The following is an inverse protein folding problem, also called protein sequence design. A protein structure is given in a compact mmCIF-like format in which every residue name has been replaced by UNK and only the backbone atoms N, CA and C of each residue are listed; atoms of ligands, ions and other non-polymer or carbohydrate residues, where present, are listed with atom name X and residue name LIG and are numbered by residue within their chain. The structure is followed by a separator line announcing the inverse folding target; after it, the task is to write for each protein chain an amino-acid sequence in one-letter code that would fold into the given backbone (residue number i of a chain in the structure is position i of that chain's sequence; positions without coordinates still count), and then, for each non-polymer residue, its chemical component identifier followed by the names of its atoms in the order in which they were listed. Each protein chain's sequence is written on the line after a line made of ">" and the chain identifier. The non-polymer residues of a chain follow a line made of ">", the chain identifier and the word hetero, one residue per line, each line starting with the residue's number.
data_IF_775230764512
#
_entry.id   IF_775230764512
#
_cell.length_a   1.000
_cell.length_b   1.000
_cell.length_c   1.000
_cell.angle_alpha   90.00
_cell.angle_beta   90.00
_cell.angle_gamma   90.00
#
_symmetry.space_group_name_H-M   'P 1'
#
loop_
_entity.id
_entity.type
_entity.pdbx_description
1 polymer ?
#
# COMPACT_ATOMS: atom_id res chain seq x y z
N UNK A 1 -26.96 9.41 0.39
CA UNK A 1 -27.97 9.45 -0.17
C UNK A 1 -28.21 11.02 -1.12
N UNK A 2 -27.19 11.56 -1.20
CA UNK A 2 -26.78 13.67 -2.05
C UNK A 2 -27.01 12.88 -3.47
N UNK A 3 -26.15 11.96 -3.65
CA UNK A 3 -25.48 11.62 -4.70
C UNK A 3 -26.24 11.19 -6.48
N UNK A 4 -27.39 10.69 -6.02
CA UNK A 4 -28.21 10.30 -6.77
C UNK A 4 -28.89 11.20 -7.98
N UNK A 5 -29.28 12.64 -7.70
CA UNK A 5 -29.78 13.26 -8.58
C UNK A 5 -28.04 14.01 -9.64
N UNK A 6 -27.09 14.10 -9.08
CA UNK A 6 -25.68 14.08 -9.82
C UNK A 6 -25.23 13.04 -10.39
N UNK A 7 -25.24 12.17 -10.59
CA UNK A 7 -24.95 11.33 -11.33
C UNK A 7 -26.13 11.28 -12.17
N UNK A 8 -27.46 11.31 -12.12
CA UNK A 8 -28.60 11.36 -13.03
C UNK A 8 -28.43 12.55 -14.18
N UNK A 9 -27.46 13.00 -13.78
CA UNK A 9 -27.09 14.48 -14.90
C UNK A 9 -26.24 14.12 -16.08
N UNK A 10 -25.42 13.40 -15.57
CA UNK A 10 -24.01 13.10 -16.34
C UNK A 10 -24.75 12.00 -17.36
N UNK A 11 -24.08 11.41 -18.76
CA UNK A 11 -24.51 10.78 -19.47
C UNK A 11 -23.60 9.25 -18.71
N UNK A 12 -23.73 8.27 -19.00
CA UNK A 12 -23.44 7.11 -18.83
C UNK A 12 -22.09 7.05 -19.49
N UNK A 13 -22.10 7.71 -20.49
CA UNK A 13 -20.35 7.66 -21.55
C UNK A 13 -19.66 8.91 -20.53
N UNK A 14 -20.25 9.93 -20.39
CA UNK A 14 -19.24 10.77 -19.20
C UNK A 14 -18.77 10.08 -18.13
N UNK A 15 -19.61 9.78 -17.33
CA UNK A 15 -19.37 8.18 -16.43
C UNK A 15 -17.84 7.57 -16.57
N UNK A 16 -18.08 6.50 -17.53
CA UNK A 16 -17.35 5.49 -18.25
C UNK A 16 -15.84 6.06 -18.48
N UNK A 17 -15.92 7.64 -19.18
CA UNK A 17 -14.47 8.35 -19.51
C UNK A 17 -14.17 8.61 -18.01
N UNK A 18 -14.73 9.44 -16.95
CA UNK A 18 -14.23 9.88 -16.13
C UNK A 18 -13.63 8.66 -15.32
N UNK A 19 -14.18 7.68 -15.05
CA UNK A 19 -13.78 6.36 -14.34
C UNK A 19 -12.14 5.87 -15.24
N UNK A 20 -12.12 6.29 -16.01
CA UNK A 20 -10.86 5.45 -17.27
C UNK A 20 -9.95 6.60 -16.76
N UNK A 21 -10.60 8.00 -16.65
CA UNK A 21 -9.32 8.79 -16.87
C UNK A 21 -8.66 8.76 -15.50
N UNK A 22 -9.62 8.56 -14.62
CA UNK A 22 -8.93 8.82 -13.11
C UNK A 22 -7.83 7.50 -12.77
N UNK A 23 -9.01 6.16 -12.98
CA UNK A 23 -7.93 4.85 -13.12
C UNK A 23 -6.32 5.15 -13.94
N UNK A 24 -6.23 5.71 -14.90
CA UNK A 24 -5.13 5.90 -15.33
C UNK A 24 -3.97 7.20 -15.08
N UNK A 25 -4.94 8.22 -14.60
CA UNK A 25 -3.99 9.05 -13.57
C UNK A 25 -3.53 9.11 -12.84
N UNK A 26 -4.01 8.10 -11.38
CA UNK A 26 -3.70 6.97 -10.81
C UNK A 26 -2.79 6.47 -10.96
N UNK A 27 -2.98 5.06 -11.86
CA UNK A 27 -1.90 4.80 -12.02
C UNK A 27 -0.50 5.51 -12.49
N UNK A 28 -0.54 6.53 -13.40
CA UNK A 28 0.19 7.04 -14.10
C UNK A 28 1.46 7.92 -12.60
N UNK A 29 0.10 8.57 -11.65
CA UNK A 29 0.74 8.82 -10.72
C UNK A 29 2.02 7.87 -9.23
N UNK A 30 1.25 6.61 -9.32
CA UNK A 30 2.04 5.72 -8.52
C UNK A 30 3.04 5.58 -9.66
N UNK A 31 3.46 5.55 -10.79
CA UNK A 31 4.50 5.07 -11.62
C UNK A 31 5.58 5.70 -11.64
N UNK A 32 5.23 7.34 -11.79
CA UNK A 32 5.77 8.42 -11.86
C UNK A 32 6.59 8.48 -10.64
N UNK A 33 5.89 8.49 -9.56
CA UNK A 33 6.04 8.65 -7.70
C UNK A 33 7.22 7.21 -7.56
N UNK A 34 7.09 5.89 -8.09
CA UNK A 34 7.64 4.94 -7.39
C UNK A 34 9.21 5.34 -8.34
N UNK A 35 8.68 5.39 -9.59
CA UNK A 35 10.24 5.81 -10.23
C UNK A 35 11.13 6.95 -10.00
N UNK A 36 10.25 7.80 -9.87
CA UNK A 36 11.30 8.85 -9.25
C UNK A 36 11.84 8.89 -7.74
N UNK A 37 11.31 8.41 -6.95
CA UNK A 37 12.04 7.78 -5.81
C UNK A 37 13.11 6.98 -5.86
N UNK A 38 12.91 6.14 -6.68
CA UNK A 38 13.86 4.96 -6.32
C UNK A 38 14.56 5.13 -7.50
N UNK A 39 14.64 6.05 -8.29
CA UNK A 39 16.52 6.78 -9.18
C UNK A 39 16.63 8.05 -7.68
N UNK A 40 16.36 8.17 -7.42
CA UNK A 40 17.06 9.55 -6.04
C UNK A 40 17.71 8.07 -4.99
N UNK A 41 16.77 7.14 -4.61
CA UNK A 41 17.19 6.65 -3.83
C UNK A 41 18.71 5.73 -4.30
N UNK A 42 18.76 5.27 -5.81
CA UNK A 42 19.68 4.67 -6.08
C UNK A 42 20.74 5.31 -6.18
N UNK A 43 20.84 6.85 -6.26
CA UNK A 43 21.79 7.68 -5.97
C UNK A 43 22.34 7.71 -4.82
N UNK A 44 21.53 7.58 -3.42
CA UNK A 44 21.93 7.48 -2.42
C UNK A 44 22.55 6.05 -1.85
N UNK A 45 22.80 5.08 -2.63
CA UNK A 45 22.91 3.97 -2.64
C UNK A 45 22.13 2.97 -1.50
N UNK A 46 20.58 3.32 -1.86
CA UNK A 46 19.74 2.58 -1.14
C UNK A 46 19.12 1.44 -2.07
N UNK A 47 18.69 0.79 -1.91
CA UNK A 47 17.62 -0.63 -2.62
C UNK A 47 16.83 0.04 -3.32
N UNK A 48 16.28 -0.10 -4.38
CA UNK A 48 15.26 1.00 -5.19
C UNK A 48 13.78 0.70 -4.66
N UNK A 49 13.84 -0.86 -4.26
CA UNK A 49 12.42 -0.97 -3.61
C UNK A 49 12.18 0.01 -2.36
N UNK A 50 13.09 0.37 -1.43
CA UNK A 50 12.85 1.25 -0.61
C UNK A 50 12.00 2.51 -0.87
N UNK A 51 12.59 3.08 -2.46
CA UNK A 51 12.15 4.05 -2.85
C UNK A 51 10.76 4.07 -3.45
N UNK A 52 10.22 3.13 -3.66
CA UNK A 52 9.11 2.65 -4.55
C UNK A 52 8.10 2.62 -3.25
N UNK A 53 7.98 1.84 -2.11
CA UNK A 53 7.73 2.16 -1.08
C UNK A 53 7.44 3.31 -0.24
N UNK A 54 8.55 4.23 -0.15
CA UNK A 54 8.34 5.80 0.03
C UNK A 54 7.22 6.06 -0.97
N UNK A 55 7.38 5.97 -1.95
CA UNK A 55 6.88 6.87 -3.02
C UNK A 55 5.17 6.11 -2.17
N UNK A 56 4.68 4.88 -2.54
CA UNK A 56 3.69 4.78 -1.85
C UNK A 56 3.25 5.41 -0.76
N UNK A 57 3.93 5.81 0.66
CA UNK A 57 3.68 6.06 2.11
C UNK A 57 3.47 7.82 1.57
N UNK A 58 4.26 8.19 0.64
CA UNK A 58 3.85 10.13 0.92
C UNK A 58 2.75 10.00 -0.40
N UNK A 59 2.47 9.58 -0.98
CA UNK A 59 0.89 9.78 -2.52
C UNK A 59 -0.17 9.21 -1.34
N UNK A 60 0.38 7.98 -0.41
CA UNK A 60 -1.02 7.40 0.06
C UNK A 60 -1.27 8.42 1.56
N UNK A 61 -2.40 7.64 2.34
CA UNK A 61 -2.82 8.34 3.43
C UNK A 61 -2.35 8.74 4.50
N UNK A 62 -0.73 8.44 4.55
CA UNK A 62 0.33 8.61 5.38
C UNK A 62 1.11 10.18 4.94
N UNK A 63 1.00 10.70 3.71
CA UNK A 63 1.48 11.44 2.67
C UNK A 63 0.43 12.43 2.38
N UNK A 64 0.36 12.95 1.05
CA UNK A 64 -0.03 13.98 0.89
C UNK A 64 -1.71 13.56 0.02
N UNK A 65 -2.17 12.39 0.53
CA UNK A 65 -3.53 11.98 0.45
C UNK A 65 -4.11 12.24 -0.80
N UNK A 66 -3.16 11.92 -2.03
CA UNK A 66 -3.81 11.82 -3.53
C UNK A 66 -3.85 10.16 -3.61
N UNK A 67 -4.02 9.35 -2.96
CA UNK A 67 -4.47 7.33 -3.25
C UNK A 67 -4.48 7.30 -1.37
N UNK A 68 -6.04 7.10 -1.44
CA UNK A 68 -6.57 6.91 -0.25
C UNK A 68 -7.79 5.79 -0.72
N UNK A 69 -7.52 4.57 0.01
CA UNK A 69 -8.24 2.93 0.32
C UNK A 69 -9.45 3.47 0.84
N UNK A 70 -11.31 3.05 0.49
CA UNK A 70 -12.01 3.39 0.72
C UNK A 70 -12.08 3.20 2.64
N UNK A 71 -11.71 2.88 2.91
CA UNK A 71 -10.85 2.46 4.41
C UNK A 71 -10.50 3.79 4.85
N UNK A 72 -9.74 4.95 4.45
CA UNK A 72 -9.23 5.98 5.28
C UNK A 72 -10.32 6.52 5.74
N UNK A 73 -9.79 7.18 6.90
CA UNK A 73 -10.93 7.92 7.33
C UNK A 73 -10.27 9.64 7.11
N UNK A 74 -9.71 9.34 5.93
CA UNK A 74 -8.96 10.71 5.41
C UNK A 74 -9.87 11.13 4.08
N UNK A 75 -9.70 12.56 3.72
CA UNK A 75 -10.21 13.06 2.47
C UNK A 75 -8.94 13.22 1.52
N UNK A 76 -9.61 12.86 0.44
CA UNK A 76 -9.13 13.52 -0.74
C UNK A 76 -8.17 14.68 -0.91
N UNK A 77 -6.95 14.81 -1.39
CA UNK A 77 -6.66 16.30 -1.34
C UNK A 77 -6.91 16.83 -2.35
N UNK A 78 -7.48 18.18 -2.04
CA UNK A 78 -8.55 19.16 -2.78
C UNK A 78 -7.62 19.76 -4.10
N UNK A 79 -6.77 20.08 -4.35
CA UNK A 79 -5.79 20.49 -5.52
C UNK A 79 -5.74 19.03 -6.12
N UNK A 80 -5.97 17.67 -5.87
CA UNK A 80 -6.24 16.77 -7.10
C UNK A 80 -7.84 16.73 -6.91
N UNK A 81 -8.49 16.75 -6.22
CA UNK A 81 -9.95 16.82 -6.75
C UNK A 81 -9.80 17.94 -7.87
N UNK A 82 -9.84 19.27 -7.59
CA UNK A 82 -9.80 19.90 -8.91
C UNK A 82 -9.28 19.95 -10.33
N UNK A 83 -8.22 18.67 -10.24
CA UNK A 83 -7.37 18.51 -11.41
C UNK A 83 -8.07 17.68 -12.01
N UNK A 84 -8.33 16.26 -11.34
CA UNK A 84 -9.21 15.60 -11.82
C UNK A 84 -11.16 16.03 -12.35
N UNK A 85 -11.59 16.81 -11.87
CA UNK A 85 -12.72 17.88 -12.14
C UNK A 85 -12.33 18.50 -13.17
N UNK A 86 -11.49 19.21 -13.44
CA UNK A 86 -11.15 20.11 -14.74
C UNK A 86 -10.61 19.34 -15.94
N UNK A 87 -10.17 17.47 -15.81
CA UNK A 87 -9.99 16.53 -16.97
C UNK A 87 -10.51 15.74 -17.04
N UNK A 88 -11.58 15.48 -16.49
CA UNK A 88 -12.50 14.34 -16.57
C UNK A 88 -14.39 15.62 -17.19
N UNK A 89 -14.11 16.98 -16.68
CA UNK A 89 -15.32 17.59 -16.73
C UNK A 89 -16.39 16.95 -16.00
N UNK A 90 -16.01 16.53 -15.18
CA UNK A 90 -17.23 16.05 -13.47
C UNK A 90 -17.38 17.06 -12.47
N UNK A 91 -18.41 17.39 -12.06
CA UNK A 91 -18.30 18.02 -10.63
C UNK A 91 -17.14 17.77 -9.67
N UNK A 92 -16.77 18.45 -8.87
CA UNK A 92 -15.42 18.42 -7.70
C UNK A 92 -16.39 16.96 -6.64
N UNK A 93 -17.61 17.53 -6.43
CA UNK A 93 -18.41 16.31 -5.51
C UNK A 93 -18.37 15.15 -6.06
N UNK A 94 -18.47 14.75 -6.94
CA UNK A 94 -18.61 13.34 -7.53
C UNK A 94 -16.90 12.85 -7.80
N UNK A 95 -16.55 13.73 -7.99
CA UNK A 95 -14.93 12.95 -7.75
C UNK A 95 -14.72 11.62 -6.91
N UNK A 96 -14.80 12.01 -5.69
CA UNK A 96 -14.83 11.03 -4.71
C UNK A 96 -15.25 9.76 -4.99
N UNK A 97 -16.86 10.15 -5.13
CA UNK A 97 -17.47 8.49 -5.38
C UNK A 97 -16.94 7.51 -6.96
N UNK A 98 -16.39 8.27 -7.37
CA UNK A 98 -16.17 7.71 -8.78
C UNK A 98 -14.78 7.30 -8.86
N UNK A 99 -13.79 7.86 -7.99
CA UNK A 99 -12.19 7.75 -7.43
C UNK A 99 -12.65 6.45 -6.81
N UNK A 100 -13.63 6.07 -5.45
CA UNK A 100 -13.51 4.73 -5.52
C UNK A 100 -14.26 3.88 -5.96
N UNK A 101 -14.65 4.09 -6.38
CA UNK A 101 -15.57 2.78 -7.28
C UNK A 101 -14.92 2.50 -8.61
N UNK A 102 -13.01 3.39 -8.80
CA UNK A 102 -12.21 2.43 -9.28
C UNK A 102 -11.10 2.35 -9.00
N UNK A 103 -11.30 2.18 -7.21
CA UNK A 103 -10.00 1.89 -6.35
C UNK A 103 -9.90 0.34 -6.59
N UNK A 104 -11.12 -0.45 -6.41
CA UNK A 104 -10.73 -2.16 -6.48
C UNK A 104 -10.61 -2.39 -7.92
N UNK A 105 -10.21 -2.04 -9.18
CA UNK A 105 -9.65 -2.07 -10.43
C UNK A 105 -7.67 -1.89 -10.06
N UNK A 106 -7.46 -0.69 -9.46
CA UNK A 106 -5.93 -0.07 -8.69
C UNK A 106 -5.93 -1.72 -7.85
N UNK A 107 -6.39 -1.88 -6.89
CA UNK A 107 -6.13 -3.04 -5.94
C UNK A 107 -5.98 -3.93 -6.65
N UNK A 108 -6.48 -4.44 -7.48
CA UNK A 108 -6.25 -5.90 -8.93
C UNK A 108 -5.20 -5.52 -9.13
N UNK A 109 -4.70 -4.77 -10.09
CA UNK A 109 -3.37 -4.31 -10.39
C UNK A 109 -2.34 -4.67 -9.55
N UNK A 110 -2.61 -3.98 -8.51
CA UNK A 110 -1.60 -3.63 -6.95
C UNK A 110 -1.22 -5.49 -6.45
N UNK A 111 -2.03 -6.09 -6.75
CA UNK A 111 -2.14 -7.48 -6.21
C UNK A 111 -1.49 -7.93 -6.92
N UNK A 112 -1.88 -8.28 -8.16
CA UNK A 112 -1.05 -8.97 -9.17
C UNK A 112 0.46 -8.61 -9.48
N UNK A 113 1.08 -7.59 -9.37
CA UNK A 113 2.07 -6.91 -9.04
C UNK A 113 3.20 -7.34 -7.81
N UNK A 114 2.14 -7.45 -6.85
CA UNK A 114 2.59 -7.87 -6.03
C UNK A 114 3.07 -9.47 -5.59
N UNK A 115 1.76 -10.36 -6.66
CA UNK A 115 2.50 -11.66 -7.15
C UNK A 115 3.55 -11.54 -7.76
N UNK A 116 3.88 -10.57 -9.00
CA UNK A 116 4.51 -10.74 -9.52
C UNK A 116 6.12 -11.09 -9.23
N UNK A 117 6.24 -9.99 -8.29
CA UNK A 117 7.23 -8.90 -7.76
C UNK A 117 7.40 -10.52 -6.69
N UNK A 118 6.95 -10.83 -5.93
CA UNK A 118 7.31 -12.55 -4.83
C UNK A 118 7.59 -13.73 -5.77
N UNK A 119 7.23 -13.53 -6.90
CA UNK A 119 7.62 -14.37 -7.94
C UNK A 119 8.77 -14.31 -8.87
N UNK A 120 9.04 -13.33 -8.93
CA UNK A 120 10.50 -12.68 -9.35
C UNK A 120 11.81 -13.07 -8.03
N UNK A 121 11.19 -12.69 -6.99
CA UNK A 121 11.89 -12.86 -6.05
C UNK A 121 12.63 -13.94 -5.67
N UNK A 122 11.71 -15.14 -6.03
CA UNK A 122 11.54 -16.63 -5.65
C UNK A 122 12.61 -17.18 -6.82
N UNK A 123 12.63 -16.36 -8.19
CA UNK A 123 13.28 -16.73 -9.24
C UNK A 123 14.67 -16.52 -8.76
N UNK A 124 14.72 -15.40 -8.26
CA UNK A 124 16.11 -14.47 -8.08
C UNK A 124 17.24 -15.52 -6.75
N UNK A 125 16.38 -16.32 -5.71
CA UNK A 125 16.85 -16.61 -4.73
C UNK A 125 17.48 -18.00 -5.09
N UNK A 126 18.39 -18.48 -4.76
CA UNK A 126 19.62 -19.19 -5.18
C UNK A 126 19.39 -20.36 -4.17
N UNK A 127 18.67 -21.50 -4.53
CA UNK A 127 18.72 -22.46 -3.72
C UNK A 127 19.93 -22.95 -3.18
N UNK A 128 21.20 -23.00 -3.79
CA UNK A 128 22.65 -24.00 -3.41
C UNK A 128 23.24 -22.96 -2.29
N UNK A 129 22.81 -21.59 -2.43
CA UNK A 129 23.52 -20.60 -1.64
C UNK A 129 22.42 -20.88 0.23
N UNK A 130 20.83 -20.82 -0.40
CA UNK A 130 20.07 -20.88 0.83
C UNK A 130 20.66 -22.76 1.77
N UNK A 131 21.02 -24.17 0.93
CA UNK A 131 21.57 -25.00 1.71
C UNK A 131 22.54 -24.58 2.20
N UNK A 132 23.41 -24.12 1.73
CA UNK A 132 25.20 -24.05 2.06
C UNK A 132 24.82 -23.08 3.59
N UNK A 133 24.43 -22.41 3.82
CA UNK A 133 23.99 -21.47 5.00
C UNK A 133 22.80 -22.35 5.67
N UNK A 134 22.09 -22.99 5.51
CA UNK A 134 21.05 -23.69 6.36
C UNK A 134 21.43 -24.01 8.07
N UNK A 135 22.28 -24.37 8.31
CA UNK A 135 22.36 -24.54 9.74
C UNK A 135 22.77 -23.16 10.14
N UNK A 136 23.04 -22.11 9.72
CA UNK A 136 23.36 -21.00 10.62
C UNK A 136 22.28 -20.19 10.20
N UNK A 137 21.58 -19.84 9.17
CA UNK A 137 20.25 -19.56 8.85
C UNK A 137 18.95 -19.93 9.95
N UNK A 138 19.18 -21.20 10.22
CA UNK A 138 17.99 -21.76 10.91
C UNK A 138 18.39 -21.49 12.15
N UNK A 139 19.62 -21.24 13.17
CA UNK A 139 19.46 -20.81 14.13
C UNK A 139 19.67 -19.21 14.16
N UNK A 140 19.72 -18.65 13.46
CA UNK A 140 18.88 -16.96 13.23
C UNK A 140 17.86 -16.73 13.49
N UNK A 141 16.88 -17.73 12.41
CA UNK A 141 15.43 -17.75 12.23
C UNK A 141 14.59 -17.76 13.83
N UNK A 142 15.82 -19.24 14.60
CA UNK A 142 15.48 -19.79 15.47
C UNK A 142 15.42 -18.27 16.50
N UNK A 143 16.46 -17.45 16.81
CA UNK A 143 16.87 -16.68 17.63
C UNK A 143 15.76 -15.43 16.78
N UNK A 144 15.64 -15.12 15.81
CA UNK A 144 14.64 -14.17 15.42
C UNK A 144 13.25 -14.69 15.58
N UNK A 145 12.16 -15.49 16.28
CA UNK A 145 11.24 -15.97 16.26
C UNK A 145 11.08 -16.18 18.08
N UNK A 146 11.69 -16.57 18.64
CA UNK A 146 12.01 -16.71 19.79
C UNK A 146 12.42 -15.62 21.01
N UNK A 147 13.24 -14.94 20.21
CA UNK A 147 13.62 -13.92 21.20
C UNK A 147 12.47 -13.08 21.45
N UNK A 148 11.74 -11.91 20.13
CA UNK A 148 10.22 -11.19 20.22
C UNK A 148 9.84 -12.25 21.03
N UNK A 149 9.32 -13.05 20.91
CA UNK A 149 8.15 -14.31 21.29
C UNK A 149 8.34 -14.20 23.15
N UNK A 150 9.40 -14.29 23.40
CA UNK A 150 9.62 -14.28 24.66
C UNK A 150 10.14 -12.93 25.48
N UNK A 151 10.39 -11.58 24.70
CA UNK A 151 10.72 -10.49 25.06
C UNK A 151 8.97 -9.88 25.02
N UNK A 152 8.11 -10.12 24.33
CA UNK A 152 6.89 -9.87 24.23
C UNK A 152 6.03 -10.82 25.14
N UNK A 153 5.86 -11.45 25.60
CA UNK A 153 5.51 -12.19 26.59
C UNK A 153 5.86 -11.98 27.57
N UNK A 154 7.36 -12.45 28.19
CA UNK A 154 7.41 -12.04 29.86
C UNK A 154 7.17 -10.16 29.53
N UNK A 155 7.40 -9.32 28.64
CA UNK A 155 7.26 -7.71 28.79
C UNK A 155 5.90 -7.54 29.08
N UNK A 156 4.84 -8.69 28.79
CA UNK A 156 3.28 -7.86 28.83
C UNK A 156 3.21 -8.44 30.58
N UNK A 157 3.65 -9.42 30.55
CA UNK A 157 3.44 -10.13 31.86
C UNK A 157 4.35 -9.67 33.39
N UNK A 158 5.23 -8.97 33.31
CA UNK A 158 6.45 -8.82 34.21
C UNK A 158 6.27 -7.05 34.08
N UNK A 159 5.93 -6.81 32.89
CA UNK A 159 5.65 -5.22 33.04
C UNK A 159 4.29 -4.13 33.00
N UNK A 160 3.63 -5.10 32.19
CA UNK A 160 1.99 -4.85 32.38
C UNK A 160 0.85 -5.57 33.38
N UNK A 161 1.54 -6.82 33.75
CA UNK A 161 0.51 -7.85 34.54
C UNK A 161 -0.68 -7.98 33.89
N UNK A 162 0.05 -8.60 32.53
CA UNK A 162 -1.07 -9.08 32.03
C UNK A 162 -1.37 -10.97 32.51
N UNK A 163 -1.95 -11.33 32.03
CA UNK A 163 -2.30 -12.56 32.31
C UNK A 163 -1.58 -13.43 31.43
N UNK A 164 -1.28 -14.78 32.00
CA UNK A 164 -0.22 -15.79 31.40
C UNK A 164 -0.66 -15.85 29.62
N UNK A 165 -2.47 -16.00 29.25
CA UNK A 165 -2.73 -17.00 28.47
C UNK A 165 -2.87 -15.89 27.33
N UNK A 166 -3.34 -13.98 27.50
CA UNK A 166 -3.33 -12.84 26.57
C UNK A 166 -1.67 -12.86 26.56
N UNK A 167 -0.94 -12.55 27.46
CA UNK A 167 0.46 -12.48 27.10
C UNK A 167 1.15 -13.33 26.01
N UNK A 168 0.55 -14.37 25.88
CA UNK A 168 1.54 -15.83 25.40
C UNK A 168 0.54 -15.15 23.49
N UNK A 169 -0.42 -15.34 23.25
CA UNK A 169 -0.96 -14.68 22.23
C UNK A 169 -0.70 -13.15 21.91
N UNK A 170 -0.30 -12.35 22.25
CA UNK A 170 0.04 -11.44 22.36
C UNK A 170 1.73 -11.30 21.52
N UNK A 171 2.23 -11.79 22.37
CA UNK A 171 4.16 -12.26 22.19
C UNK A 171 3.99 -13.03 20.90
N UNK A 172 2.96 -13.93 20.25
CA UNK A 172 2.90 -14.61 19.16
C UNK A 172 2.61 -14.19 17.80
N UNK A 173 1.56 -12.94 18.25
CA UNK A 173 1.56 -12.11 17.22
C UNK A 173 2.15 -10.80 16.74
N UNK A 174 3.54 -10.89 17.47
CA UNK A 174 4.70 -10.51 17.25
C UNK A 174 5.94 -10.83 16.40
#
# INVERSE_FOLDING_TARGET
>A
MLLQPILSVLSTHDIEVAETLIGVINFLLIFLAARTLAEILVRLSLPTIVGELLAGVLIGASGFHLLLPPTAHASLNEGFVKLISSLASVPPEAVPDLYFETFPSLQAVATLGLYALLFLTGLESELEELVAVGAQAFTVAMAGVILPFAFGTLGLMFVFNVDVIPAIFAGASM
#
